data_IF_941557393862
#
_entry.id   IF_941557393862
#
_cell.length_a   1.000
_cell.length_b   1.000
_cell.length_c   1.000
_cell.angle_alpha   90.00
_cell.angle_beta   90.00
_cell.angle_gamma   90.00
#
_symmetry.space_group_name_H-M   'P 1'
#
loop_
_entity.id
_entity.type
_entity.pdbx_description
1 polymer ?
#
# COMPACT_ATOMS: atom_id res chain seq x y z
N UNK A 1 -4.71 -30.38 -47.46
CA UNK A 1 -5.09 -30.51 -46.44
C UNK A 1 -3.38 -29.92 -45.64
N UNK A 2 -3.66 -28.22 -45.37
CA UNK A 2 -3.58 -27.47 -44.52
C UNK A 2 -4.28 -26.64 -43.83
N UNK A 3 -4.89 -26.99 -42.41
CA UNK A 3 -5.62 -25.88 -41.82
C UNK A 3 -4.95 -26.81 -39.79
N UNK A 4 -4.24 -26.27 -39.74
CA UNK A 4 -3.90 -26.50 -38.58
C UNK A 4 -3.23 -25.40 -38.31
N UNK A 5 -2.13 -24.19 -38.80
CA UNK A 5 -1.75 -23.09 -38.28
C UNK A 5 -2.50 -22.09 -37.62
N UNK A 6 -3.65 -21.46 -38.25
CA UNK A 6 -4.87 -20.78 -37.50
C UNK A 6 -4.86 -20.64 -36.29
N UNK A 7 -5.60 -21.82 -35.14
CA UNK A 7 -6.10 -21.65 -34.31
C UNK A 7 -5.17 -21.27 -33.42
N UNK A 8 -3.85 -21.11 -32.62
CA UNK A 8 -2.91 -20.89 -31.81
C UNK A 8 -2.77 -19.19 -31.68
N UNK A 9 -3.23 -19.03 -32.78
CA UNK A 9 -2.96 -17.30 -32.28
C UNK A 9 -4.26 -16.34 -31.75
N UNK A 10 -5.48 -16.92 -31.81
CA UNK A 10 -6.34 -16.73 -31.01
C UNK A 10 -6.44 -16.55 -29.84
N UNK A 11 -5.87 -18.02 -29.16
CA UNK A 11 -6.06 -17.86 -28.02
C UNK A 11 -4.94 -17.06 -27.30
N UNK A 12 -4.01 -16.38 -27.91
CA UNK A 12 -2.73 -16.07 -27.08
C UNK A 12 -3.25 -14.11 -26.76
N UNK A 13 -4.56 -13.75 -28.01
CA UNK A 13 -4.77 -12.40 -27.74
C UNK A 13 -5.76 -12.47 -26.78
N UNK A 14 -6.52 -13.46 -26.36
CA UNK A 14 -7.58 -14.00 -25.24
C UNK A 14 -6.80 -13.62 -23.73
N UNK A 15 -5.85 -13.95 -23.92
CA UNK A 15 -5.12 -13.82 -22.42
C UNK A 15 -4.70 -12.42 -21.71
N UNK A 16 -4.09 -11.50 -22.92
CA UNK A 16 -3.59 -10.09 -22.69
C UNK A 16 -4.68 -9.30 -22.38
N UNK A 17 -5.73 -9.69 -22.53
CA UNK A 17 -6.92 -9.06 -22.40
C UNK A 17 -7.33 -8.66 -20.63
N UNK A 18 -6.77 -9.99 -19.37
CA UNK A 18 -7.20 -9.74 -18.48
C UNK A 18 -6.03 -9.25 -17.82
N UNK A 19 -5.24 -8.06 -18.43
CA UNK A 19 -4.81 -7.07 -17.52
C UNK A 19 -5.22 -6.36 -16.34
N UNK A 20 -5.93 -7.24 -15.43
CA UNK A 20 -6.65 -6.52 -14.20
C UNK A 20 -6.14 -5.00 -13.77
N UNK A 21 -7.59 -4.61 -14.64
CA UNK A 21 -7.20 -2.84 -13.81
C UNK A 21 -7.42 -3.56 -12.17
N UNK A 22 -6.35 -3.53 -11.46
CA UNK A 22 -6.50 -4.18 -10.06
C UNK A 22 -6.55 -2.28 -9.16
N UNK A 23 -7.95 -1.83 -8.94
CA UNK A 23 -7.91 -1.28 -8.41
C UNK A 23 -7.48 -1.63 -6.96
N UNK A 24 -6.45 -1.00 -5.77
CA UNK A 24 -6.01 -1.18 -4.85
C UNK A 24 -6.98 -1.41 -4.06
N UNK A 25 -7.21 -1.98 -3.24
CA UNK A 25 -8.26 -2.51 -2.25
C UNK A 25 -8.21 -1.99 -0.95
N UNK A 26 -9.09 -1.53 0.03
CA UNK A 26 -8.89 -0.64 0.83
C UNK A 26 -8.63 -2.10 2.28
N UNK A 27 -7.66 -1.96 2.96
CA UNK A 27 -7.42 -3.13 3.61
C UNK A 27 -6.85 -2.60 5.44
N UNK A 28 -7.34 -3.15 6.50
CA UNK A 28 -7.23 -2.86 7.80
C UNK A 28 -6.07 -3.65 7.71
N UNK A 29 -4.99 -3.10 9.11
CA UNK A 29 -3.55 -3.78 9.51
C UNK A 29 -4.13 -5.06 10.04
N UNK A 30 -5.63 -5.26 10.68
CA UNK A 30 -5.80 -6.66 10.68
C UNK A 30 -6.11 -7.56 10.63
N UNK A 31 -7.39 -7.21 9.34
CA UNK A 31 -7.10 -8.57 8.26
C UNK A 31 -5.91 -8.46 7.43
N UNK A 32 -5.00 -7.60 7.10
CA UNK A 32 -3.72 -8.27 6.19
C UNK A 32 -2.90 -8.91 7.31
N UNK A 33 -3.07 -8.66 8.73
CA UNK A 33 -2.02 -9.82 9.38
C UNK A 33 -2.91 -10.93 9.59
N UNK A 34 -4.10 -11.08 9.48
CA UNK A 34 -4.70 -12.41 9.24
C UNK A 34 -4.41 -13.43 8.62
N UNK A 35 -4.22 -12.77 7.37
CA UNK A 35 -4.27 -13.33 5.96
C UNK A 35 -2.97 -12.57 5.11
N UNK A 36 -1.92 -12.60 5.38
CA UNK A 36 -0.89 -11.73 4.89
C UNK A 36 -0.56 -12.55 3.37
N UNK A 37 -0.32 -13.61 3.47
CA UNK A 37 -0.12 -14.26 2.04
C UNK A 37 -0.96 -14.12 0.86
N UNK A 38 -2.07 -14.14 1.21
CA UNK A 38 -3.60 -13.96 0.33
C UNK A 38 -2.74 -12.24 -0.10
N UNK A 39 -2.38 -11.50 0.13
CA UNK A 39 -1.99 -10.08 -0.53
C UNK A 39 -1.10 -9.80 -0.74
N UNK A 40 0.36 -10.91 -0.67
CA UNK A 40 1.77 -11.08 -1.22
C UNK A 40 1.57 -10.45 -2.97
N UNK A 41 2.60 -9.39 -3.18
CA UNK A 41 2.56 -9.19 -4.26
C UNK A 41 1.71 -8.21 -5.03
N UNK A 42 0.33 -8.02 -4.37
CA UNK A 42 -0.41 -7.60 -4.37
C UNK A 42 -0.42 -5.52 -4.37
N UNK A 43 -1.66 -5.17 -5.32
CA UNK A 43 -1.64 -3.99 -4.67
C UNK A 43 -2.54 -3.06 -3.76
N UNK A 44 -2.45 -2.62 -2.75
CA UNK A 44 -3.21 -2.33 -1.59
C UNK A 44 -3.25 -0.86 -1.22
N UNK A 45 -4.41 -0.60 -0.28
CA UNK A 45 -4.68 0.34 0.52
C UNK A 45 -4.79 0.48 1.47
N UNK A 46 -3.78 0.11 2.50
CA UNK A 46 -4.15 -0.10 3.64
C UNK A 46 -4.02 1.51 4.28
N UNK A 47 -4.97 1.43 5.82
CA UNK A 47 -5.56 2.70 6.54
C UNK A 47 -5.11 1.99 8.18
N UNK A 48 -4.73 3.06 8.41
CA UNK A 48 -4.52 2.91 10.18
C UNK A 48 -3.88 4.60 10.65
N UNK A 49 -3.44 4.38 11.80
CA UNK A 49 -2.68 5.16 12.91
C UNK A 49 -1.49 5.09 12.34
N UNK A 50 -0.46 6.01 12.36
CA UNK A 50 0.99 6.18 12.01
C UNK A 50 1.44 6.42 13.23
N UNK A 51 2.75 5.95 13.59
CA UNK A 51 3.54 5.94 14.89
C UNK A 51 4.68 6.80 14.47
N UNK A 52 5.61 7.14 15.15
CA UNK A 52 6.85 7.71 14.85
C UNK A 52 7.87 6.73 14.61
N UNK A 53 7.83 5.68 14.34
CA UNK A 53 8.93 4.59 13.81
C UNK A 53 8.33 4.20 12.32
N UNK A 54 7.18 4.80 11.95
CA UNK A 54 6.33 4.34 10.40
C UNK A 54 5.76 3.03 10.60
N UNK A 55 5.45 2.66 11.47
CA UNK A 55 4.17 1.58 12.01
C UNK A 55 2.92 2.22 12.07
N UNK A 56 1.96 1.40 11.51
CA UNK A 56 0.83 1.20 11.12
C UNK A 56 -0.17 0.82 12.23
N UNK A 57 -0.98 1.04 12.54
CA UNK A 57 -1.90 0.32 13.54
C UNK A 57 -3.56 0.62 13.36
N UNK A 58 -4.51 -0.21 13.80
CA UNK A 58 -5.79 0.10 13.14
C UNK A 58 -6.35 1.13 14.55
N UNK A 59 -5.88 1.18 15.18
CA UNK A 59 -6.59 1.97 16.58
C UNK A 59 -5.29 3.24 17.30
N UNK A 60 -5.60 4.21 17.23
CA UNK A 60 -4.74 5.23 17.91
C UNK A 60 -4.08 4.43 19.29
N UNK A 61 -5.10 4.21 20.28
CA UNK A 61 -4.24 3.79 21.10
C UNK A 61 -3.48 2.45 21.15
N UNK A 62 -2.95 2.08 20.18
CA UNK A 62 -2.22 0.87 19.78
C UNK A 62 -0.90 1.65 19.28
N UNK A 63 -1.07 2.51 18.78
CA UNK A 63 -0.19 3.90 18.01
C UNK A 63 0.21 4.25 19.18
N UNK A 64 0.08 5.18 20.05
CA UNK A 64 0.40 5.35 21.49
C UNK A 64 0.85 4.92 22.24
N UNK A 65 1.05 4.10 22.57
CA UNK A 65 1.30 2.79 23.95
C UNK A 65 2.07 1.76 23.14
N UNK A 66 2.25 1.65 21.91
CA UNK A 66 3.14 0.24 21.46
C UNK A 66 2.57 -0.62 21.12
N UNK A 67 1.80 -1.40 20.56
CA UNK A 67 1.74 -2.42 20.85
C UNK A 67 2.45 -3.48 19.36
N UNK A 68 2.32 -4.72 19.84
CA UNK A 68 2.77 -5.27 18.62
C UNK A 68 2.18 -6.06 17.77
N UNK A 69 1.02 -5.63 17.28
CA UNK A 69 -0.37 -5.68 16.60
C UNK A 69 0.07 -4.66 15.71
N UNK A 70 0.42 -4.22 14.48
CA UNK A 70 1.11 -3.72 13.66
C UNK A 70 1.59 -3.67 11.91
N UNK A 71 1.89 -3.03 11.28
CA UNK A 71 2.11 -3.08 9.89
C UNK A 71 3.77 -2.01 10.24
N UNK A 72 4.76 -2.48 9.33
CA UNK A 72 5.86 -1.81 9.11
C UNK A 72 5.20 -1.28 7.87
N UNK A 73 5.67 0.27 7.62
CA UNK A 73 5.78 1.18 6.13
C UNK A 73 6.90 1.16 6.02
N UNK A 74 7.57 0.23 4.59
CA UNK A 74 8.83 1.08 4.59
C UNK A 74 8.50 1.95 3.07
N UNK A 75 8.99 3.02 3.67
CA UNK A 75 9.06 4.26 2.63
C UNK A 75 10.50 4.11 2.13
N UNK A 76 10.46 4.68 0.44
CA UNK A 76 11.86 5.31 0.27
C UNK A 76 12.43 6.37 1.04
N UNK A 77 13.62 6.43 1.40
CA UNK A 77 14.07 6.84 2.63
C UNK A 77 14.20 8.10 2.64
N UNK A 78 14.11 9.10 1.45
CA UNK A 78 13.86 10.95 2.05
C UNK A 78 12.42 10.56 1.86
N UNK A 79 11.03 9.99 1.76
CA UNK A 79 10.03 10.15 1.62
C UNK A 79 9.95 10.03 3.06
N UNK A 80 10.61 9.55 3.34
CA UNK A 80 10.18 8.53 4.99
C UNK A 80 10.08 9.23 6.17
N UNK A 81 11.17 10.41 6.11
CA UNK A 81 11.68 11.38 7.49
C UNK A 81 10.31 12.19 7.27
N UNK A 82 9.92 12.66 6.29
CA UNK A 82 9.25 14.02 5.89
C UNK A 82 7.83 13.42 6.22
N UNK A 83 7.30 12.14 5.74
CA UNK A 83 5.97 11.70 5.63
C UNK A 83 6.25 11.21 7.45
N UNK A 84 6.94 10.84 8.24
CA UNK A 84 6.72 10.43 9.23
C UNK A 84 6.62 11.40 10.63
N UNK A 85 6.94 12.65 10.29
CA UNK A 85 7.37 13.91 11.02
C UNK A 85 6.19 14.09 10.68
N UNK A 86 5.10 14.71 9.84
CA UNK A 86 3.83 15.03 9.12
C UNK A 86 2.81 14.08 9.65
N UNK A 87 3.18 13.38 9.20
CA UNK A 87 1.99 11.96 9.64
C UNK A 87 1.74 11.36 11.03
N UNK A 88 2.44 11.60 12.18
CA UNK A 88 2.66 10.89 13.35
C UNK A 88 1.41 11.17 13.95
N UNK A 89 0.71 10.15 14.62
CA UNK A 89 -0.22 10.44 15.47
C UNK A 89 -1.64 10.32 14.25
N UNK A 90 -1.36 10.80 13.38
CA UNK A 90 -2.60 10.90 12.25
C UNK A 90 -2.90 9.21 11.76
N UNK A 91 -3.94 9.42 11.33
CA UNK A 91 -5.22 8.39 10.81
C UNK A 91 -4.45 8.48 9.30
N UNK A 92 -4.05 7.75 8.89
CA UNK A 92 -3.79 7.66 7.07
C UNK A 92 -3.78 6.51 6.72
N UNK A 93 -4.14 7.24 5.00
CA UNK A 93 -4.18 5.81 4.18
C UNK A 93 -3.02 5.58 2.98
N UNK A 94 -2.20 4.78 2.80
CA UNK A 94 -1.37 4.56 2.54
C UNK A 94 -1.51 3.77 1.16
N UNK A 95 -1.35 3.94 -0.23
CA UNK A 95 -1.30 2.87 -1.16
C UNK A 95 0.36 2.10 -1.86
N UNK A 96 0.45 0.85 -1.78
CA UNK A 96 1.69 0.28 -1.38
C UNK A 96 1.48 -1.26 -2.82
N UNK A 97 2.79 -1.71 -2.56
CA UNK A 97 2.71 -2.80 -2.90
C UNK A 97 3.01 -4.16 -1.75
N UNK A 98 2.57 -4.81 -1.72
CA UNK A 98 2.27 -5.62 -0.14
C UNK A 98 3.55 -6.82 -0.53
N UNK A 99 4.19 -6.80 0.86
CA UNK A 99 5.52 -7.80 0.85
C UNK A 99 6.43 -8.35 2.10
N UNK A 100 5.19 -9.55 2.02
CA UNK A 100 5.20 -10.35 3.34
C UNK A 100 6.50 -10.66 3.71
N UNK A 101 7.13 -10.07 4.41
CA UNK A 101 8.88 -10.33 5.44
C UNK A 101 7.80 -10.54 7.29
N UNK A 102 8.10 -11.19 7.76
CA UNK A 102 7.89 -11.78 9.15
C UNK A 102 9.12 -11.20 9.75
N UNK A 103 8.70 -10.11 10.12
CA UNK A 103 9.84 -9.35 11.57
C UNK A 103 8.89 -10.10 12.49
N UNK A 104 10.06 -10.31 13.85
CA UNK A 104 9.14 -11.11 15.44
C UNK A 104 7.54 -10.65 15.17
N UNK A 105 7.12 -9.70 15.14
CA UNK A 105 6.00 -9.18 16.04
C UNK A 105 5.06 -8.38 14.54
N UNK A 106 6.09 -7.97 13.40
CA UNK A 106 5.39 -7.47 12.45
C UNK A 106 5.63 -7.62 11.12
N UNK A 107 4.45 -7.13 9.79
CA UNK A 107 5.11 -7.49 8.69
C UNK A 107 5.10 -6.65 7.75
N UNK A 108 6.37 -6.21 7.10
CA UNK A 108 6.99 -5.18 6.30
C UNK A 108 6.06 -4.69 4.92
N UNK A 109 5.86 -3.58 4.74
CA UNK A 109 4.96 -3.57 3.62
C UNK A 109 5.82 -2.22 2.59
N UNK A 110 6.13 -2.40 1.59
CA UNK A 110 6.24 -1.35 0.37
C UNK A 110 5.41 -0.46 -0.14
N UNK A 111 5.58 0.80 0.06
CA UNK A 111 5.04 2.05 0.14
C UNK A 111 5.57 2.60 -1.50
N UNK A 112 4.53 2.77 -2.23
CA UNK A 112 4.78 3.25 -4.26
C UNK A 112 4.14 4.70 -3.94
N UNK A 113 3.36 4.79 -3.26
CA UNK A 113 2.26 5.73 -3.63
C UNK A 113 1.67 6.13 -2.16
N UNK A 114 1.81 7.41 -1.66
CA UNK A 114 1.02 7.94 -0.70
C UNK A 114 -0.08 8.49 -0.85
N UNK A 115 -1.46 8.22 -0.28
CA UNK A 115 -3.04 8.02 -1.05
C UNK A 115 -3.69 8.83 0.23
N UNK A 116 -3.35 10.34 0.85
CA UNK A 116 -4.73 10.35 1.69
C UNK A 116 -6.37 10.65 1.51
N UNK A 117 -6.92 9.81 2.04
CA UNK A 117 -8.64 9.65 1.47
C UNK A 117 -9.61 10.55 2.62
N UNK A 118 -8.74 10.74 3.69
CA UNK A 118 -9.52 11.20 5.33
C UNK A 118 -9.07 13.08 5.56
N UNK A 119 -9.07 13.86 5.01
CA UNK A 119 -9.14 15.13 4.85
C UNK A 119 -7.77 15.75 6.06
N UNK A 120 -6.96 15.00 5.90
CA UNK A 120 -5.70 15.17 7.02
C UNK A 120 -4.83 15.41 5.88
N UNK A 121 -4.32 16.56 5.39
CA UNK A 121 -3.08 16.39 5.20
C UNK A 121 -1.52 16.32 5.72
N UNK A 122 -0.97 15.49 4.67
CA UNK A 122 -0.16 14.45 5.20
C UNK A 122 1.11 15.43 4.88
N UNK A 123 1.47 16.69 4.61
CA UNK A 123 2.14 17.53 3.68
C UNK A 123 1.65 19.00 3.56
N UNK A 124 2.02 19.90 4.84
CA UNK A 124 1.80 20.84 4.89
C UNK A 124 2.72 21.60 3.67
N UNK A 125 2.35 22.27 2.65
CA UNK A 125 3.12 23.12 1.45
C UNK A 125 4.18 23.12 1.26
N UNK A 126 4.34 22.37 0.36
CA UNK A 126 5.25 23.14 -1.26
C UNK A 126 5.30 21.91 -2.41
N UNK A 127 4.35 21.95 -3.31
CA UNK A 127 4.97 22.18 -5.08
C UNK A 127 3.28 22.84 -5.51
N UNK A 128 3.37 23.81 -5.85
CA UNK A 128 3.40 24.94 -6.88
C UNK A 128 3.19 24.53 -8.12
N UNK A 129 1.49 24.26 -8.66
CA UNK A 129 1.62 24.51 -9.88
C UNK A 129 1.95 23.26 -11.02
N UNK A 130 1.07 22.51 -11.41
CA UNK A 130 1.04 21.83 -12.09
C UNK A 130 -0.59 21.64 -13.02
N UNK A 131 -0.96 22.83 -12.61
CA UNK A 131 -2.09 23.96 -13.21
C UNK A 131 -1.80 24.61 -13.88
N UNK A 132 -0.69 24.63 -14.88
CA UNK A 132 -0.90 25.51 -15.81
C UNK A 132 -0.04 24.96 -17.03
N UNK A 133 0.00 23.83 -17.46
CA UNK A 133 -0.13 23.77 -19.48
C UNK A 133 -1.06 22.92 -19.80
#
# INVERSE_FOLDING_TARGET
MFLIVQRVSRLLFLLSLLSFSAKAEYISVEELRGSPMTYEGTKIMATGYLNALGALYDNKKQSDNFSPNFLMVNLQKDISDFFIINCYGKYVVIEGEFTYQKQRDAIIWKVTKLLTKGGVDCVKDQMIWDRTK
#
